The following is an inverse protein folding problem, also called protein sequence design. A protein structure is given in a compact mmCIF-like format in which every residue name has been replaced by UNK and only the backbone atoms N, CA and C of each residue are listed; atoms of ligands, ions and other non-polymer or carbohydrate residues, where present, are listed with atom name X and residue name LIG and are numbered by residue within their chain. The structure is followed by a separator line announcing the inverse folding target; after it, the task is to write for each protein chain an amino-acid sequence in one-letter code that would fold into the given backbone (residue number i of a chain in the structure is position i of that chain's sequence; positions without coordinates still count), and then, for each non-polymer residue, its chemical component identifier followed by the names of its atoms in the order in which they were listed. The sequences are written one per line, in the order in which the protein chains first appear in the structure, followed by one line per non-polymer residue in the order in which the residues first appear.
data_IF_287066632680
#
_entry.id   IF_287066632680
#
_cell.length_a   1.000
_cell.length_b   1.000
_cell.length_c   1.000
_cell.angle_alpha   90.00
_cell.angle_beta   90.00
_cell.angle_gamma   90.00
#
_symmetry.space_group_name_H-M   'P 1'
#
loop_
_entity.id
_entity.type
_entity.pdbx_description
1 polymer ?
#
# COMPACT_ATOMS: atom_id res chain seq x y z
N UNK A 1 54.41 -37.72 -28.54
CA UNK A 1 53.34 -37.69 -29.50
C UNK A 1 51.83 -38.52 -28.68
N UNK A 2 50.74 -37.97 -28.33
CA UNK A 2 49.79 -38.60 -27.87
C UNK A 2 48.93 -37.52 -27.71
N UNK A 3 47.87 -37.92 -28.79
CA UNK A 3 46.57 -37.05 -29.19
C UNK A 3 45.72 -36.34 -28.11
N UNK A 4 45.25 -35.11 -28.37
CA UNK A 4 44.37 -34.39 -28.34
C UNK A 4 42.75 -34.83 -28.32
N UNK A 5 41.65 -35.09 -27.71
CA UNK A 5 40.40 -35.16 -27.80
C UNK A 5 39.83 -33.84 -28.15
N UNK A 6 39.60 -33.46 -29.70
CA UNK A 6 38.36 -32.15 -30.14
C UNK A 6 37.38 -32.24 -29.68
N UNK A 7 36.49 -31.64 -28.58
CA UNK A 7 35.21 -31.55 -28.41
C UNK A 7 34.74 -30.18 -29.04
N UNK A 8 34.20 -30.72 -30.21
CA UNK A 8 33.64 -29.57 -31.26
C UNK A 8 32.60 -30.55 -32.05
N UNK A 9 31.22 -30.55 -31.18
CA UNK A 9 30.18 -31.18 -31.80
C UNK A 9 29.28 -31.39 -30.84
N UNK A 10 28.29 -30.12 -30.46
CA UNK A 10 27.34 -30.11 -29.85
C UNK A 10 26.40 -28.73 -29.91
N UNK A 11 26.14 -28.26 -30.85
CA UNK A 11 25.48 -27.18 -31.37
C UNK A 11 24.21 -27.64 -32.29
N UNK A 12 23.32 -27.38 -32.26
CA UNK A 12 22.22 -28.17 -33.38
C UNK A 12 21.58 -29.62 -33.03
N UNK A 13 20.51 -29.36 -31.82
CA UNK A 13 19.72 -30.25 -31.77
C UNK A 13 18.68 -29.87 -30.76
N UNK A 14 18.48 -28.68 -30.68
CA UNK A 14 17.66 -28.53 -29.66
C UNK A 14 16.53 -27.12 -29.66
N UNK A 15 16.22 -26.71 -31.56
CA UNK A 15 15.38 -25.88 -31.24
C UNK A 15 13.99 -26.23 -32.38
N UNK A 16 13.76 -27.35 -32.02
CA UNK A 16 12.70 -27.88 -31.90
C UNK A 16 11.57 -28.39 -31.50
N UNK A 17 11.67 -28.47 -30.10
CA UNK A 17 11.07 -28.85 -28.94
C UNK A 17 10.17 -27.89 -27.97
N UNK A 18 9.70 -26.51 -28.83
CA UNK A 18 9.07 -25.56 -28.32
C UNK A 18 7.77 -24.42 -29.46
N UNK A 19 7.35 -25.95 -30.33
CA UNK A 19 6.05 -25.48 -31.15
C UNK A 19 5.09 -26.56 -31.00
N UNK A 20 4.93 -27.52 -29.78
CA UNK A 20 3.49 -28.40 -29.21
C UNK A 20 3.24 -27.98 -28.28
N UNK A 21 3.04 -27.12 -27.54
CA UNK A 21 1.95 -26.62 -26.45
C UNK A 21 0.84 -25.43 -27.38
N UNK A 22 -0.44 -26.07 -27.12
CA UNK A 22 -1.68 -25.49 -27.21
C UNK A 22 -1.95 -24.26 -27.35
N UNK A 23 -2.58 -23.85 -28.35
CA UNK A 23 -3.56 -23.18 -28.79
C UNK A 23 -4.78 -22.76 -27.48
N UNK A 24 -4.23 -22.54 -26.01
CA UNK A 24 -5.48 -22.30 -25.53
C UNK A 24 -6.17 -20.51 -25.19
N UNK A 25 -7.08 -20.59 -26.56
CA UNK A 25 -7.73 -19.40 -26.91
C UNK A 25 -7.77 -18.60 -25.15
N UNK A 26 -7.29 -17.54 -25.09
CA UNK A 26 -7.58 -17.32 -23.85
C UNK A 26 -9.33 -17.04 -23.23
N UNK A 27 -9.61 -16.94 -22.32
CA UNK A 27 -10.89 -17.10 -22.35
C UNK A 27 -11.20 -15.89 -22.34
N UNK A 28 -12.59 -15.83 -23.41
CA UNK A 28 -13.45 -14.70 -24.06
C UNK A 28 -13.48 -13.82 -23.16
N UNK A 29 -13.32 -12.70 -23.26
CA UNK A 29 -13.33 -11.41 -22.08
C UNK A 29 -14.65 -11.28 -22.12
N UNK A 30 -15.56 -11.75 -20.83
CA UNK A 30 -16.89 -11.70 -20.69
C UNK A 30 -16.81 -10.46 -19.96
N UNK A 31 -18.10 -9.32 -20.32
CA UNK A 31 -18.03 -8.65 -19.37
C UNK A 31 -17.61 -8.35 -18.08
N UNK A 32 -16.74 -8.51 -17.39
CA UNK A 32 -16.08 -8.28 -15.99
C UNK A 32 -16.88 -6.91 -15.45
N UNK A 33 -18.29 -6.21 -15.72
CA UNK A 33 -19.12 -5.10 -15.38
C UNK A 33 -18.93 -4.76 -13.89
N UNK A 34 -18.18 -4.60 -13.30
CA UNK A 34 -18.57 -4.24 -11.80
C UNK A 34 -19.46 -3.67 -11.47
N UNK A 35 -20.25 -4.92 -11.31
CA UNK A 35 -22.12 -4.42 -10.18
C UNK A 35 -21.74 -4.82 -8.96
N UNK A 36 -21.98 -3.43 -8.63
CA UNK A 36 -21.90 -3.05 -7.20
C UNK A 36 -21.80 -1.75 -6.35
N UNK A 37 -21.50 -1.00 -7.26
CA UNK A 37 -21.56 0.72 -6.79
C UNK A 37 -22.69 1.36 -6.12
N UNK A 38 -23.30 0.74 -4.79
CA UNK A 38 -23.85 1.75 -4.06
C UNK A 38 -23.33 3.11 -4.00
N UNK A 39 -24.50 4.65 -4.19
CA UNK A 39 -23.55 5.55 -4.19
C UNK A 39 -22.49 6.17 -3.28
N UNK A 40 -21.98 6.65 -3.28
CA UNK A 40 -20.59 7.14 -2.05
C UNK A 40 -21.79 8.15 -1.53
N UNK A 41 -21.77 8.36 -0.27
CA UNK A 41 -22.26 9.12 0.71
C UNK A 41 -21.25 10.51 0.44
N UNK A 42 -22.00 11.75 0.54
CA UNK A 42 -21.25 13.18 -0.01
C UNK A 42 -20.02 14.23 1.58
N UNK A 43 -20.99 13.72 2.58
CA UNK A 43 -20.15 14.86 3.77
C UNK A 43 -18.56 13.88 4.33
N UNK A 44 -18.07 14.89 4.25
CA UNK A 44 -16.72 14.19 4.83
C UNK A 44 -16.07 15.69 6.28
N UNK A 45 -16.03 15.22 7.45
CA UNK A 45 -15.36 16.61 8.23
C UNK A 45 -14.20 16.19 8.65
N UNK A 46 -13.53 17.18 8.57
CA UNK A 46 -12.10 17.45 8.71
C UNK A 46 -11.94 17.33 10.04
N UNK A 47 -10.90 16.33 10.73
CA UNK A 47 -10.83 15.92 12.30
C UNK A 47 -9.87 17.55 13.00
N UNK A 48 -10.56 17.72 14.30
CA UNK A 48 -10.24 19.03 14.97
C UNK A 48 -8.63 19.21 15.12
N UNK A 49 -8.21 18.26 15.17
CA UNK A 49 -6.49 18.17 15.17
C UNK A 49 -5.29 18.43 14.03
N UNK A 50 -6.11 18.39 13.06
CA UNK A 50 -5.16 18.36 11.83
C UNK A 50 -4.48 20.15 11.73
N UNK A 51 -5.55 20.90 12.37
CA UNK A 51 -4.96 22.35 12.44
C UNK A 51 -4.36 23.05 13.46
N UNK A 52 -3.51 22.19 14.22
CA UNK A 52 -2.65 22.69 15.23
C UNK A 52 -1.50 22.76 14.77
N UNK A 53 -0.44 23.82 15.22
CA UNK A 53 0.91 24.66 14.71
C UNK A 53 1.83 23.25 14.78
N UNK A 54 1.45 22.48 16.39
CA UNK A 54 2.28 21.08 16.51
C UNK A 54 2.00 20.42 15.39
N UNK A 55 0.81 20.34 14.92
CA UNK A 55 0.75 19.01 14.20
C UNK A 55 1.02 19.43 13.03
N UNK A 56 1.16 20.60 12.34
CA UNK A 56 1.52 21.37 11.01
C UNK A 56 3.21 20.98 11.20
N UNK A 57 3.91 21.22 12.42
CA UNK A 57 5.71 21.17 12.61
C UNK A 57 5.73 19.54 12.74
N UNK A 58 5.10 18.60 12.85
CA UNK A 58 5.33 16.50 13.25
C UNK A 58 4.74 16.23 11.27
N UNK A 59 4.18 17.43 10.64
CA UNK A 59 4.47 16.84 8.74
C UNK A 59 5.50 17.54 8.43
N UNK A 60 6.04 18.87 8.56
CA UNK A 60 7.07 19.30 7.90
C UNK A 60 8.41 18.27 8.67
N UNK A 61 8.84 18.14 9.18
CA UNK A 61 10.01 17.21 9.96
C UNK A 61 9.59 15.85 8.92
N UNK A 62 8.10 15.43 9.02
CA UNK A 62 7.88 13.94 8.33
C UNK A 62 8.20 13.98 6.20
N UNK A 63 8.11 15.08 6.40
CA UNK A 63 8.25 15.52 4.93
C UNK A 63 9.71 15.73 4.34
N UNK A 64 10.68 15.83 5.41
CA UNK A 64 12.34 16.27 5.47
C UNK A 64 12.91 15.02 5.65
N UNK A 65 12.15 14.39 6.21
CA UNK A 65 12.31 12.63 6.85
C UNK A 65 12.59 11.63 5.74
N UNK A 66 11.47 11.64 4.91
CA UNK A 66 11.13 11.22 3.58
C UNK A 66 12.00 11.49 2.66
N UNK A 67 12.82 12.25 2.53
CA UNK A 67 13.77 12.62 1.46
C UNK A 67 15.18 12.24 1.56
N UNK A 68 15.32 11.54 3.19
CA UNK A 68 16.76 11.35 3.81
C UNK A 68 16.90 9.40 3.52
N UNK A 69 18.38 9.45 3.24
CA UNK A 69 18.04 7.98 2.52
C UNK A 69 18.18 7.10 4.34
N UNK A 70 17.88 5.98 4.02
CA UNK A 70 17.96 5.16 5.12
C UNK A 70 18.71 4.80 6.20
N UNK A 71 19.99 5.44 5.61
CA UNK A 71 21.44 5.12 6.68
C UNK A 71 21.67 6.34 7.54
N UNK A 72 20.75 7.64 7.03
CA UNK A 72 20.98 8.68 7.83
C UNK A 72 20.15 8.70 8.95
N UNK A 73 20.51 9.20 9.95
CA UNK A 73 20.34 9.33 11.75
C UNK A 73 18.70 10.16 11.65
N UNK A 74 18.51 11.05 10.59
CA UNK A 74 17.43 11.78 9.92
C UNK A 74 16.07 11.19 9.48
N UNK A 75 16.53 10.10 8.99
CA UNK A 75 15.67 9.39 7.95
C UNK A 75 14.75 8.72 9.27
N UNK A 76 13.21 8.19 8.19
CA UNK A 76 12.27 7.47 8.63
C UNK A 76 12.37 6.23 9.31
N UNK A 77 13.86 6.14 9.42
CA UNK A 77 13.79 4.49 9.75
C UNK A 77 14.92 4.51 10.78
N UNK A 78 14.68 3.68 11.92
CA UNK A 78 15.27 3.68 12.98
C UNK A 78 16.56 2.52 12.78
N UNK A 79 17.80 3.01 13.09
CA UNK A 79 19.30 2.77 12.45
C UNK A 79 19.59 2.05 13.56
N UNK A 80 18.85 1.78 14.44
CA UNK A 80 19.49 0.19 15.37
C UNK A 80 18.83 -0.86 15.15
N UNK A 81 17.60 -0.61 15.08
CA UNK A 81 16.21 -1.60 14.45
C UNK A 81 17.28 -2.07 12.66
N UNK A 82 17.64 -1.67 12.06
CA UNK A 82 17.79 -2.08 10.64
C UNK A 82 19.35 -2.59 10.66
N UNK A 83 20.51 -2.03 12.01
CA UNK A 83 21.22 -2.72 12.74
C UNK A 83 21.30 -4.01 13.20
N UNK A 84 20.56 -4.51 13.92
CA UNK A 84 20.08 -5.46 14.31
C UNK A 84 19.13 -6.71 13.74
N UNK A 85 18.05 -6.24 12.65
CA UNK A 85 17.53 -6.51 11.73
C UNK A 85 18.46 -6.76 10.28
N UNK A 86 19.64 -7.10 10.22
CA UNK A 86 20.54 -7.01 8.84
C UNK A 86 19.72 -7.98 7.47
N UNK A 87 18.87 -8.35 7.57
CA UNK A 87 17.86 -9.26 6.31
C UNK A 87 17.43 -8.37 6.35
N UNK A 88 16.63 -7.39 6.74
CA UNK A 88 15.61 -5.84 6.34
C UNK A 88 16.61 -4.59 5.91
N UNK A 89 17.70 -4.72 6.32
CA UNK A 89 18.71 -3.48 5.55
C UNK A 89 19.18 -3.98 4.17
N UNK A 90 19.28 -5.01 4.14
CA UNK A 90 20.10 -6.11 2.86
C UNK A 90 18.67 -5.94 1.75
N UNK A 91 17.72 -6.10 2.29
CA UNK A 91 16.53 -6.23 1.50
C UNK A 91 16.34 -4.62 0.84
N UNK A 92 16.31 -3.70 1.90
CA UNK A 92 16.32 -2.17 1.38
C UNK A 92 17.80 -2.00 0.23
N UNK A 93 18.65 -2.78 0.50
CA UNK A 93 19.72 -2.02 -0.19
C UNK A 93 19.97 -3.05 -1.53
N UNK A 94 19.02 -4.26 -1.68
CA UNK A 94 19.20 -4.71 -3.05
C UNK A 94 17.73 -3.92 -3.71
N UNK A 95 17.02 -3.49 -3.02
CA UNK A 95 15.40 -2.39 -3.58
C UNK A 95 16.49 -1.23 -4.33
N UNK A 96 17.18 -0.69 -3.27
CA UNK A 96 17.47 0.44 -3.96
C UNK A 96 18.60 0.39 -5.22
N UNK A 97 19.69 -0.71 -5.29
CA UNK A 97 20.57 -1.66 -6.09
C UNK A 97 19.76 -2.00 -7.42
N UNK A 98 18.49 -1.91 -7.54
CA UNK A 98 18.02 -2.38 -8.52
C UNK A 98 17.58 -4.32 -8.79
N UNK A 99 18.24 -4.90 -7.53
CA UNK A 99 18.16 -6.34 -7.42
C UNK A 99 16.70 -7.09 -7.28
N UNK A 100 15.81 -6.07 -6.18
CA UNK A 100 14.76 -6.67 -5.32
C UNK A 100 13.36 -5.82 -5.97
N UNK A 101 12.22 -6.37 -6.15
CA UNK A 101 11.04 -5.54 -6.80
C UNK A 101 11.26 -3.84 -6.96
N UNK A 102 11.82 -4.27 -8.21
CA UNK A 102 11.94 -3.06 -9.23
C UNK A 102 10.53 -2.87 -9.68
N UNK A 103 9.68 -3.72 -9.92
CA UNK A 103 8.77 -4.04 -10.75
C UNK A 103 7.88 -2.82 -9.77
N UNK A 104 7.96 -2.80 -8.64
CA UNK A 104 7.14 -1.37 -8.32
C UNK A 104 7.20 -0.03 -7.70
N UNK A 105 8.57 0.25 -8.33
CA UNK A 105 9.56 1.37 -8.34
C UNK A 105 9.02 2.20 -9.20
N UNK A 106 8.61 1.98 -10.20
CA UNK A 106 8.63 2.80 -11.30
C UNK A 106 6.60 2.90 -11.50
N UNK A 107 6.08 1.93 -11.12
CA UNK A 107 4.57 1.99 -11.27
C UNK A 107 3.82 3.30 -10.38
N UNK A 108 3.51 4.30 -10.91
CA UNK A 108 2.30 5.06 -10.85
C UNK A 108 1.23 4.87 -10.33
N UNK A 109 0.51 5.02 -8.93
CA UNK A 109 -0.65 4.53 -9.14
C UNK A 109 -1.68 5.76 -8.24
N UNK A 110 -0.64 6.78 -8.12
CA UNK A 110 -2.06 7.79 -7.23
C UNK A 110 -2.71 8.43 -8.41
N UNK A 111 -3.74 8.66 -8.33
CA UNK A 111 -5.01 9.41 -8.92
C UNK A 111 -5.82 8.52 -10.22
N UNK A 112 -5.64 6.61 -9.97
CA UNK A 112 -5.59 6.03 -11.17
C UNK A 112 -6.73 5.67 -10.36
N UNK A 113 -7.56 4.72 -11.70
CA UNK A 113 -8.97 4.04 -11.31
C UNK A 113 -8.67 2.61 -10.89
N UNK A 114 -9.22 2.08 -9.99
CA UNK A 114 -8.79 0.38 -10.06
C UNK A 114 -8.60 -0.26 -11.70
N UNK A 115 -9.78 -0.37 -11.98
CA UNK A 115 -9.78 -0.72 -13.71
C UNK A 115 -8.30 -0.46 -14.29
N UNK A 116 -7.90 1.11 -14.50
CA UNK A 116 -6.66 1.30 -15.39
C UNK A 116 -5.62 0.28 -14.68
N UNK A 117 -5.43 0.35 -13.24
CA UNK A 117 -4.54 -0.20 -12.44
C UNK A 117 -3.97 -1.64 -12.51
N UNK A 118 -5.12 -2.59 -13.04
CA UNK A 118 -5.41 -4.00 -12.95
C UNK A 118 -4.39 -4.03 -14.92
N UNK A 119 -5.02 -3.41 -16.13
CA UNK A 119 -4.03 -3.36 -17.15
C UNK A 119 -2.78 -3.00 -17.09
N UNK A 120 -2.30 -2.12 -16.33
CA UNK A 120 -1.16 -1.80 -16.23
C UNK A 120 -0.09 -2.39 -15.15
N UNK A 121 -1.12 -3.22 -14.25
CA UNK A 121 -0.03 -4.30 -13.58
C UNK A 121 0.06 -5.65 -14.78
N UNK A 122 -0.72 -6.22 -14.98
CA UNK A 122 -0.82 -7.55 -15.96
C UNK A 122 0.08 -7.53 -17.16
N UNK A 123 0.23 -6.04 -18.00
CA UNK A 123 0.99 -5.48 -19.15
C UNK A 123 2.49 -5.43 -17.99
N UNK A 124 2.52 -5.32 -16.80
CA UNK A 124 4.18 -5.04 -16.38
C UNK A 124 4.30 -6.36 -15.93
N UNK A 125 3.88 -7.69 -15.91
CA UNK A 125 4.11 -9.34 -15.42
C UNK A 125 3.60 -9.47 -14.28
N UNK A 126 2.91 -8.97 -13.62
CA UNK A 126 2.26 -9.35 -12.16
C UNK A 126 1.23 -10.19 -12.09
N UNK A 127 1.07 -11.02 -11.42
CA UNK A 127 -0.31 -12.19 -11.25
C UNK A 127 -0.90 -11.35 -10.66
N UNK A 128 -2.02 -11.59 -10.94
CA UNK A 128 -3.45 -11.19 -9.83
C UNK A 128 -4.19 -12.28 -9.33
N UNK A 129 -4.63 -12.04 -7.84
CA UNK A 129 -5.31 -12.73 -7.22
C UNK A 129 -6.59 -11.83 -6.69
N UNK A 130 -7.68 -11.91 -6.22
CA UNK A 130 -8.87 -11.65 -5.56
C UNK A 130 -9.03 -12.19 -4.26
N UNK A 131 -8.89 -11.48 -2.79
CA UNK A 131 -9.23 -12.05 -2.06
C UNK A 131 -10.07 -11.25 -1.33
N UNK A 132 -11.20 -12.12 -0.12
CA UNK A 132 -11.89 -11.51 0.71
C UNK A 132 -10.60 -10.21 2.08
N UNK A 133 -10.99 -9.63 2.13
CA UNK A 133 -10.21 -8.08 2.76
C UNK A 133 -10.84 -9.02 4.47
N UNK A 134 -9.59 -9.03 4.83
CA UNK A 134 -9.04 -9.68 6.06
C UNK A 134 -9.02 -8.16 7.35
N UNK A 135 -9.78 -8.38 8.48
CA UNK A 135 -9.68 -7.05 9.15
C UNK A 135 -8.94 -7.19 9.96
N UNK A 136 -7.84 -8.49 10.22
CA UNK A 136 -6.68 -8.30 11.31
C UNK A 136 -5.47 -9.24 10.08
N UNK A 137 -4.44 -9.14 11.12
CA UNK A 137 -3.22 -9.59 9.78
C UNK A 137 -3.13 -11.02 10.61
N UNK A 138 -3.58 -11.45 11.20
CA UNK A 138 -3.41 -13.03 12.06
C UNK A 138 -4.18 -14.04 11.73
N UNK A 139 -4.12 -15.36 11.83
CA UNK A 139 -4.51 -16.30 11.00
C UNK A 139 -5.40 -16.68 12.23
N UNK A 140 -5.54 -16.77 13.29
CA UNK A 140 -6.19 -17.26 14.23
C UNK A 140 -7.61 -16.53 14.52
N UNK A 141 -8.69 -16.84 14.48
CA UNK A 141 -10.13 -16.18 14.11
C UNK A 141 -9.96 -15.14 13.30
N UNK A 142 -9.47 -15.51 11.85
CA UNK A 142 -9.82 -14.87 10.79
C UNK A 142 -10.90 -14.06 10.70
N UNK A 143 -11.29 -12.60 10.77
CA UNK A 143 -12.82 -11.97 10.35
C UNK A 143 -12.52 -11.33 8.96
N UNK A 144 -13.18 -10.97 8.55
CA UNK A 144 -13.17 -10.19 6.96
C UNK A 144 -13.96 -8.92 7.07
N UNK A 145 -14.26 -7.91 6.45
CA UNK A 145 -14.90 -6.83 6.83
C UNK A 145 -15.83 -7.11 5.95
N UNK A 146 -17.12 -6.51 6.10
CA UNK A 146 -18.22 -6.71 5.42
C UNK A 146 -18.38 -4.93 5.10
N UNK A 147 -19.42 -4.51 3.61
CA UNK A 147 -19.83 -3.23 3.19
C UNK A 147 -20.41 -2.50 4.55
N UNK A 148 -20.87 -2.86 5.30
CA UNK A 148 -21.53 -2.11 6.26
C UNK A 148 -20.72 -1.30 7.77
N UNK A 149 -19.12 -2.09 7.76
CA UNK A 149 -18.12 -1.93 8.65
C UNK A 149 -18.47 -2.90 9.04
N UNK A 150 -19.17 -3.88 9.20
CA UNK A 150 -19.34 -4.77 10.19
C UNK A 150 -18.29 -5.99 9.69
N UNK A 151 -17.81 -7.39 11.03
CA UNK A 151 -16.86 -8.30 10.55
C UNK A 151 -17.37 -9.85 10.18
N UNK A 152 -17.36 -10.15 9.19
CA UNK A 152 -17.36 -12.19 9.43
C UNK A 152 -16.74 -12.39 9.50
N UNK A 153 -16.84 -14.18 10.28
CA UNK A 153 -16.14 -15.42 9.70
C UNK A 153 -16.35 -16.07 8.78
N UNK A 154 -17.36 -15.99 7.53
CA UNK A 154 -17.46 -16.16 6.43
C UNK A 154 -16.61 -15.45 5.28
N UNK A 155 -15.45 -15.91 4.45
CA UNK A 155 -15.21 -15.16 3.58
C UNK A 155 -15.82 -15.59 2.37
N UNK A 156 -17.07 -16.10 2.14
CA UNK A 156 -18.13 -16.49 0.79
C UNK A 156 -19.12 -15.28 1.36
N UNK A 157 -19.17 -14.53 2.31
CA UNK A 157 -20.31 -13.63 2.21
C UNK A 157 -20.63 -12.99 1.44
N UNK A 158 -21.61 -12.37 0.49
CA UNK A 158 -21.71 -11.39 -0.29
C UNK A 158 -21.30 -10.02 0.06
N UNK A 159 -21.53 -9.84 1.30
CA UNK A 159 -21.50 -8.54 1.85
C UNK A 159 -19.62 -8.35 1.80
N UNK A 160 -18.77 -9.03 2.00
CA UNK A 160 -17.16 -8.75 2.17
C UNK A 160 -16.53 -8.49 1.20
N UNK A 161 -15.89 -7.25 1.49
CA UNK A 161 -15.34 -6.65 0.77
C UNK A 161 -13.94 -7.11 -0.27
N UNK A 162 -14.09 -6.93 -1.37
CA UNK A 162 -12.51 -7.71 -2.02
C UNK A 162 -11.00 -6.87 -1.44
N UNK A 163 -10.26 -7.70 -1.98
CA UNK A 163 -8.97 -6.93 -1.87
C UNK A 163 -8.36 -7.67 -3.37
N UNK A 164 -7.59 -6.89 -4.02
CA UNK A 164 -6.78 -7.39 -4.90
C UNK A 164 -5.46 -7.57 -4.50
N UNK A 165 -4.99 -8.24 -4.91
CA UNK A 165 -3.62 -8.45 -4.82
C UNK A 165 -2.73 -9.34 -6.02
N UNK A 166 -1.44 -8.04 -6.76
CA UNK A 166 -0.88 -8.35 -7.28
C UNK A 166 0.66 -8.76 -6.90
N UNK A 167 0.67 -9.31 -7.22
CA UNK A 167 2.51 -10.29 -7.42
C UNK A 167 3.30 -10.26 -8.28
N UNK A 168 4.72 -10.14 -8.39
CA UNK A 168 5.70 -9.82 -9.38
C UNK A 168 7.23 -10.93 -8.97
N UNK A 169 7.45 -11.51 -10.18
CA UNK A 169 8.52 -12.57 -9.84
C UNK A 169 9.70 -11.79 -8.81
N UNK A 170 10.05 -11.01 -8.99
CA UNK A 170 11.11 -9.95 -8.41
C UNK A 170 10.99 -9.59 -7.18
N UNK A 171 10.29 -9.91 -6.26
CA UNK A 171 9.54 -9.98 -5.10
C UNK A 171 8.40 -8.28 -4.79
N UNK A 172 8.01 -8.18 -6.09
CA UNK A 172 7.10 -6.69 -5.83
C UNK A 172 5.45 -7.54 -5.32
N UNK A 173 5.06 -6.64 -4.54
CA UNK A 173 3.79 -6.81 -4.53
C UNK A 173 2.60 -5.12 -4.25
N UNK A 174 1.93 -5.25 -4.81
CA UNK A 174 0.69 -4.40 -4.74
C UNK A 174 -0.78 -4.84 -4.08
N UNK A 175 -1.33 -3.99 -3.03
CA UNK A 175 -2.31 -4.66 -2.69
C UNK A 175 -3.37 -3.49 -2.98
N UNK A 176 -4.59 -3.72 -3.69
CA UNK A 176 -5.31 -2.72 -4.32
C UNK A 176 -6.48 -2.92 -3.74
N UNK A 177 -7.26 -2.03 -2.10
CA UNK A 177 -8.69 -2.19 -1.84
C UNK A 177 -9.42 -1.11 -2.60
N UNK A 178 -10.49 -1.87 -3.84
CA UNK A 178 -10.95 -0.92 -4.67
C UNK A 178 -12.46 -0.12 -3.71
N UNK A 179 -13.19 -0.98 -2.89
CA UNK A 179 -13.92 -0.46 -2.32
C UNK A 179 -13.17 0.48 -0.85
N UNK A 180 -12.13 0.65 -0.84
CA UNK A 180 -11.52 0.96 0.41
C UNK A 180 -11.08 0.03 1.78
N UNK A 181 -11.36 0.73 2.76
CA UNK A 181 -11.59 -0.19 4.42
C UNK A 181 -12.89 0.23 5.20
N UNK A 182 -13.62 -0.53 5.01
CA UNK A 182 -15.40 0.03 5.82
C UNK A 182 -14.41 0.35 6.90
N UNK A 183 -15.08 1.16 7.84
CA UNK A 183 -14.39 1.12 9.13
C UNK A 183 -14.96 2.18 9.86
N UNK A 184 -16.04 1.53 11.16
CA UNK A 184 -16.78 2.61 11.81
C UNK A 184 -15.87 4.35 12.07
N UNK A 185 -14.66 4.12 12.07
CA UNK A 185 -14.01 5.53 11.88
C UNK A 185 -14.18 6.43 10.82
N UNK A 186 -14.23 6.03 10.00
CA UNK A 186 -14.13 6.20 8.69
C UNK A 186 -15.44 6.29 7.65
N UNK A 187 -16.40 7.48 8.08
CA UNK A 187 -17.72 7.78 7.01
C UNK A 187 -18.04 7.24 5.57
N UNK A 188 -16.49 6.87 5.08
CA UNK A 188 -16.12 7.03 3.13
C UNK A 188 -15.01 5.65 3.18
N UNK A 189 -15.07 4.75 2.83
CA UNK A 189 -14.00 4.03 2.79
C UNK A 189 -13.64 4.83 1.17
N UNK A 190 -12.49 5.02 1.25
CA UNK A 190 -11.60 5.30 -0.16
C UNK A 190 -11.22 3.90 -0.77
N UNK A 191 -10.87 4.17 -2.01
CA UNK A 191 -10.17 3.36 -2.75
C UNK A 191 -8.68 3.19 -2.47
N UNK A 192 -8.03 2.42 -2.11
CA UNK A 192 -6.31 2.73 -1.64
C UNK A 192 -5.65 1.69 -2.05
N UNK A 193 -4.33 1.75 -2.60
CA UNK A 193 -3.22 0.99 -2.53
C UNK A 193 -1.93 0.99 -1.76
N UNK A 194 -1.53 -0.14 -1.34
CA UNK A 194 -0.60 -0.23 -0.91
C UNK A 194 0.69 -1.09 -1.80
N UNK A 195 2.31 -0.41 -1.91
CA UNK A 195 2.66 -1.35 -2.55
C UNK A 195 4.06 -1.61 -1.51
N UNK A 196 4.49 -3.11 -1.87
CA UNK A 196 5.67 -3.86 -1.34
C UNK A 196 6.59 -4.42 -1.27
N UNK A 197 7.80 -4.82 -0.68
CA UNK A 197 8.87 -5.58 -1.47
C UNK A 197 9.12 -6.85 0.03
N UNK A 198 9.19 -8.23 -0.66
CA UNK A 198 9.01 -8.84 0.15
C UNK A 198 10.46 -9.43 0.92
N UNK A 199 10.96 -10.18 2.01
CA UNK A 199 11.95 -10.90 2.48
C UNK A 199 12.55 -11.84 1.72
N UNK A 200 11.80 -13.00 1.15
CA UNK A 200 11.64 -14.05 0.72
C UNK A 200 11.17 -13.91 -0.61
N UNK A 201 12.10 -14.22 -2.19
CA UNK A 201 11.92 -14.73 -3.03
C UNK A 201 11.60 -16.13 -3.11
N UNK A 202 12.19 -16.91 -2.35
CA UNK A 202 11.62 -18.20 -2.76
C UNK A 202 10.57 -19.13 -2.20
N UNK A 203 9.86 -19.10 -2.98
CA UNK A 203 8.54 -19.77 -2.17
C UNK A 203 9.54 -21.32 -2.32
N UNK A 204 8.94 -21.90 -1.44
CA UNK A 204 9.14 -23.37 -1.76
C UNK A 204 9.40 -24.28 -2.58
N UNK A 205 10.18 -24.94 -3.12
CA UNK A 205 11.13 -26.16 -4.21
C UNK A 205 10.16 -26.05 -5.37
N UNK A 206 8.58 -26.12 -4.80
CA UNK A 206 7.87 -26.82 -6.15
C UNK A 206 6.82 -25.40 -6.19
N UNK A 207 6.89 -24.19 -5.68
CA UNK A 207 5.51 -23.20 -5.95
C UNK A 207 6.04 -22.15 -6.63
N UNK A 208 5.33 -21.88 -8.15
CA UNK A 208 5.79 -20.59 -8.74
C UNK A 208 4.82 -19.23 -8.53
N UNK A 209 4.14 -19.30 -6.92
CA UNK A 209 3.48 -18.29 -6.56
C UNK A 209 4.68 -17.66 -5.23
N UNK A 210 4.48 -16.66 -5.02
CA UNK A 210 5.55 -15.55 -4.27
C UNK A 210 4.68 -15.68 -3.04
N UNK A 211 4.73 -15.99 -1.50
CA UNK A 211 4.58 -16.16 -0.71
C UNK A 211 3.90 -14.16 -0.37
N UNK A 212 2.64 -13.82 -0.53
CA UNK A 212 2.26 -12.75 -0.28
C UNK A 212 1.70 -12.64 1.06
N UNK A 213 1.76 -13.07 1.86
CA UNK A 213 1.48 -12.46 3.00
C UNK A 213 2.25 -11.38 3.84
N UNK A 214 1.52 -10.45 4.60
CA UNK A 214 1.86 -9.48 4.89
C UNK A 214 3.48 -9.58 6.16
N UNK A 215 3.30 -10.81 6.39
CA UNK A 215 4.97 -11.69 7.63
C UNK A 215 6.08 -11.48 6.54
N UNK A 216 5.68 -11.68 5.36
CA UNK A 216 6.69 -11.67 4.18
C UNK A 216 7.21 -10.11 3.36
N UNK A 217 6.53 -9.19 3.80
CA UNK A 217 6.40 -8.09 3.48
C UNK A 217 7.65 -7.83 4.14
N UNK A 218 8.79 -6.96 3.18
CA UNK A 218 9.89 -6.24 4.50
C UNK A 218 9.51 -5.13 4.34
N UNK A 219 9.19 -4.18 3.61
CA UNK A 219 9.09 -2.77 3.72
C UNK A 219 7.66 -2.25 2.66
N UNK A 220 7.23 -1.54 2.94
CA UNK A 220 6.37 -0.74 1.85
C UNK A 220 7.12 0.27 1.10
N UNK A 221 6.61 0.53 -0.13
CA UNK A 221 6.93 1.49 -1.43
C UNK A 221 6.23 2.78 -1.59
N UNK A 222 6.99 3.68 -1.05
CA UNK A 222 5.78 4.97 -2.07
C UNK A 222 5.58 5.27 -2.79
N UNK A 223 4.13 5.85 -3.32
CA UNK A 223 4.09 5.99 -5.12
C UNK A 223 5.68 6.80 -5.75
N UNK A 224 6.48 7.58 -5.35
CA UNK A 224 7.72 7.61 -6.09
C UNK A 224 8.56 6.86 -5.65
N UNK A 225 8.42 5.77 -5.44
CA UNK A 225 9.60 3.73 -5.21
C UNK A 225 10.38 4.32 -4.09
N UNK A 226 10.20 5.23 -3.13
CA UNK A 226 10.93 5.90 -1.92
C UNK A 226 10.56 4.12 -0.57
N UNK A 227 11.44 3.67 -0.46
CA UNK A 227 11.09 2.72 0.63
C UNK A 227 11.21 2.55 2.21
N UNK A 228 10.00 2.47 2.56
CA UNK A 228 9.02 2.90 3.87
C UNK A 228 8.75 2.06 4.96
N UNK A 229 8.56 2.25 6.06
CA UNK A 229 8.20 1.19 7.27
C UNK A 229 7.27 0.79 7.34
N UNK A 230 7.30 -0.09 7.65
CA UNK A 230 5.82 -1.49 6.88
C UNK A 230 4.34 -1.05 8.09
N UNK A 231 5.06 0.10 8.84
CA UNK A 231 3.58 0.62 9.33
C UNK A 231 4.11 1.12 10.78
N UNK A 232 3.43 2.00 11.53
CA UNK A 232 3.56 2.85 12.31
C UNK A 232 4.15 2.47 13.52
N UNK A 233 5.54 1.76 14.23
CA UNK A 233 6.14 0.79 15.22
C UNK A 233 7.20 0.86 15.12
N UNK A 234 8.25 1.25 15.78
CA UNK A 234 9.65 0.70 16.23
C UNK A 234 9.97 -0.45 16.03
N UNK A 235 8.76 -1.16 16.14
CA UNK A 235 9.06 -2.52 16.00
C UNK A 235 9.05 -3.03 14.75
N UNK A 236 8.66 -2.15 13.74
CA UNK A 236 8.80 -3.02 12.34
C UNK A 236 9.88 -1.93 11.51
N UNK A 237 10.55 -0.84 12.72
CA UNK A 237 11.47 -0.16 11.79
C UNK A 237 11.76 1.07 12.02
N UNK A 238 10.03 1.93 12.39
CA UNK A 238 10.18 2.98 12.13
C UNK A 238 10.38 4.17 13.08
N UNK A 239 11.14 5.27 12.98
CA UNK A 239 11.95 6.09 13.95
C UNK A 239 10.71 7.05 14.35
N UNK A 240 10.69 6.79 15.54
CA UNK A 240 9.39 8.35 16.10
C UNK A 240 10.69 9.78 16.42
N UNK A 241 9.90 10.59 16.34
CA UNK A 241 10.53 11.96 16.38
C UNK A 241 10.63 12.10 18.32
N UNK A 242 9.40 11.40 18.85
CA UNK A 242 9.61 11.52 20.46
C UNK A 242 8.96 10.31 21.01
N UNK A 243 9.99 9.77 22.40
CA UNK A 243 9.48 8.02 22.60
C UNK A 243 8.23 8.79 23.63
N UNK A 244 7.78 8.07 24.27
CA UNK A 244 6.83 8.04 25.49
C UNK A 244 7.24 8.78 26.95
N UNK A 245 8.23 8.28 26.76
CA UNK A 245 8.98 8.75 28.37
C UNK A 245 9.88 10.76 27.62
N UNK A 246 9.76 11.07 26.45
CA UNK A 246 10.49 11.85 26.43
C UNK A 246 8.91 12.82 26.09
N UNK A 247 7.76 12.11 25.37
CA UNK A 247 6.49 13.45 25.55
C UNK A 247 6.18 14.01 26.71
N UNK A 248 6.24 12.48 27.65
CA UNK A 248 6.17 12.81 29.71
C UNK A 248 6.72 14.16 29.51
N UNK A 249 7.58 13.98 29.82
CA UNK A 249 9.09 15.25 29.92
C UNK A 249 8.46 16.49 29.52
N UNK A 250 8.11 16.54 28.45
CA UNK A 250 7.74 17.98 27.94
C UNK A 250 6.81 18.86 28.46
N UNK A 251 7.10 20.15 28.36
CA UNK A 251 6.23 21.48 28.57
C UNK A 251 4.63 21.20 28.08
N UNK A 252 4.24 20.80 27.43
CA UNK A 252 2.90 20.44 26.87
C UNK A 252 3.06 19.24 26.21
N UNK A 253 2.81 17.95 26.96
CA UNK A 253 2.73 16.87 26.59
C UNK A 253 1.99 16.74 25.48
N UNK A 254 0.50 17.27 25.34
CA UNK A 254 -0.45 17.56 24.42
C UNK A 254 -0.24 17.64 23.23
N UNK A 255 0.75 19.06 23.49
CA UNK A 255 1.40 19.48 22.03
C UNK A 255 2.34 18.53 21.18
N UNK A 256 3.02 17.84 22.07
CA UNK A 256 4.13 16.67 21.52
C UNK A 256 3.35 15.73 20.96
N UNK A 257 2.38 14.99 21.68
CA UNK A 257 1.38 14.15 21.00
C UNK A 257 0.77 14.42 19.65
N UNK A 258 0.57 15.84 19.25
CA UNK A 258 -0.24 16.57 18.17
C UNK A 258 0.77 16.23 17.32
N UNK A 259 2.32 16.68 17.39
CA UNK A 259 3.64 16.63 16.48
C UNK A 259 3.80 15.51 16.06
N UNK A 260 3.71 14.50 17.03
CA UNK A 260 3.76 12.71 16.47
C UNK A 260 3.15 12.00 15.90
N UNK A 261 1.32 12.86 16.43
CA UNK A 261 0.40 12.36 14.95
C UNK A 261 0.50 12.83 13.63
N UNK A 262 0.97 13.90 13.63
CA UNK A 262 1.61 14.60 12.51
C UNK A 262 2.67 13.90 11.83
N UNK A 263 3.92 13.73 12.24
CA UNK A 263 4.83 12.96 11.95
C UNK A 263 4.28 11.48 11.23
N UNK A 264 3.75 10.52 12.27
CA UNK A 264 3.35 9.68 11.83
C UNK A 264 1.93 9.55 10.76
N UNK A 265 1.02 9.99 10.64
CA UNK A 265 0.29 10.81 9.43
C UNK A 265 0.96 11.08 8.01
N UNK A 266 1.56 11.46 8.31
CA UNK A 266 2.43 11.94 6.81
C UNK A 266 3.22 10.65 6.60
N UNK A 267 3.87 10.16 7.15
CA UNK A 267 4.66 8.70 6.74
C UNK A 267 3.82 7.83 6.27
N UNK A 268 2.86 7.63 7.07
CA UNK A 268 1.40 6.10 6.76
C UNK A 268 1.06 6.76 5.64
N UNK A 269 0.63 7.81 5.22
CA UNK A 269 0.05 8.90 3.92
C UNK A 269 0.94 8.13 3.23
N UNK A 270 2.34 8.34 3.05
CA UNK A 270 3.02 8.22 1.90
C UNK A 270 3.26 6.78 1.70
N UNK A 271 2.80 5.68 2.26
CA UNK A 271 2.68 3.90 1.69
C UNK A 271 1.34 3.86 1.85
N UNK A 272 0.38 4.68 2.14
CA UNK A 272 -1.20 4.41 1.55
C UNK A 272 -1.34 5.57 0.45
N UNK A 273 -1.79 4.79 -1.10
CA UNK A 273 -1.70 5.26 -2.35
C UNK A 273 -2.90 5.44 -2.58
N UNK A 274 -3.85 7.29 -2.31
CA UNK A 274 -4.63 7.24 -2.77
C UNK A 274 -5.03 6.91 -4.25
N UNK A 275 -6.44 6.43 -4.56
CA UNK A 275 -6.82 5.85 -5.95
C UNK A 275 -7.55 6.81 -6.42
N UNK A 276 -8.13 7.09 -7.53
CA UNK A 276 -8.79 7.74 -8.15
C UNK A 276 -10.60 7.38 -7.65
N UNK A 277 -11.37 7.85 -7.60
CA UNK A 277 -12.79 7.91 -7.25
C UNK A 277 -13.96 8.80 -8.08
N UNK A 278 -14.25 8.35 -8.64
CA UNK A 278 -15.45 8.34 -9.58
C UNK A 278 -16.97 8.99 -8.82
N UNK A 279 -16.59 10.10 -8.57
CA UNK A 279 -17.35 11.23 -7.31
C UNK A 279 -18.22 11.44 -8.57
N UNK A 280 -18.48 11.32 -9.98
CA UNK A 280 -18.83 12.42 -10.55
C UNK A 280 -21.08 11.47 -10.53
N UNK A 281 -20.97 10.54 -10.26
CA UNK A 281 -22.24 10.03 -9.46
C UNK A 281 -22.73 10.46 -8.26
N UNK A 282 -21.71 10.87 -7.62
CA UNK A 282 -22.38 11.80 -6.01
C UNK A 282 -23.06 13.02 -6.41
N UNK A 283 -24.47 12.87 -5.72
CA UNK A 283 -25.32 13.86 -5.58
C UNK A 283 -24.57 15.43 -5.91
N UNK A 284 -24.68 16.38 -6.38
CA UNK A 284 -23.47 17.69 -6.14
C UNK A 284 -24.31 17.87 -5.66
N UNK A 285 -24.39 18.07 -3.89
CA UNK A 285 -25.02 18.64 -3.19
C UNK A 285 -24.85 20.19 -3.26
N UNK A 286 -26.35 20.69 -3.76
CA UNK A 286 -26.68 21.99 -3.30
C UNK A 286 -26.49 22.16 -1.90
N UNK A 287 -25.22 23.02 -1.43
CA UNK A 287 -24.89 23.61 -0.96
C UNK A 287 -25.87 24.81 -0.28
N UNK A 288 -27.78 24.28 0.49
CA UNK A 288 -28.63 25.02 0.50
C UNK A 288 -27.65 26.10 2.07
N UNK A 289 -26.78 26.77 1.60
CA UNK A 289 -26.18 27.38 2.63
C UNK A 289 -27.41 28.50 3.12
N UNK A 290 -27.96 28.35 4.19
CA UNK A 290 -28.94 29.19 4.92
C UNK A 290 -28.29 30.41 4.58
N UNK A 291 -29.81 31.20 3.76
CA UNK A 291 -29.76 32.89 3.10
C UNK A 291 -28.96 33.32 4.52
N UNK A 292 -28.18 34.27 4.33
CA UNK A 292 -27.48 35.20 5.14
C UNK A 292 -28.89 35.99 5.64
N UNK A 293 -29.38 36.08 6.90
CA UNK A 293 -30.87 37.17 7.19
C UNK A 293 -30.09 38.03 7.13
N UNK A 294 -30.39 38.84 6.52
CA UNK A 294 -29.99 40.49 6.82
C UNK A 294 -30.61 40.57 7.44
N UNK A 295 -29.52 41.44 8.59
CA UNK A 295 -29.85 42.48 9.78
C UNK A 295 -30.42 43.16 9.31
N UNK A 296 -31.44 43.84 9.65
CA UNK A 296 -32.78 45.24 9.25
C UNK A 296 -31.68 45.97 10.37
N UNK A 297 -30.69 46.98 9.70
CA UNK A 297 -30.39 47.80 11.08
C UNK A 297 -32.03 48.62 11.31
N UNK A 298 -32.35 48.70 13.09
CA UNK A 298 -33.33 49.37 13.78
C UNK A 298 -32.85 50.97 14.49
N UNK A 299 -33.45 51.33 12.84
CA UNK A 299 -33.47 53.56 13.14
C UNK A 299 -33.93 53.40 14.23
N UNK A 300 -32.64 53.92 14.77
CA UNK A 300 -32.96 55.08 16.27
C UNK A 300 -32.60 56.29 15.82
#
# INVERSE_FOLDING_TARGET
MKKFPSFLAAFILLSQYWHALAETKPPSSSNNTYLGHEKPSCLSQPRTHENSDAYKKGVEQAQIALQKPYTSPESVWNRDFLTKKSYLRDAIKDFLEGKRGQSVRNIKLSGKKPDEIYKILIDAGFHHERVPLSAYSNDKGRKFWLRDGTKTTNPKDPQVVPMDIYAHPDGGIIRIKPEGVPSPRSLRPQPSATKAVVYNLKSGRDSHHLDTRYRNEAFKVSDEGVPLPKGPSAKVGMRFLLDRKEIAQKKDPDAARDELKGWISTIMGATHIDLSTDFSQCPKEEINLPAKSEENPSKS
#
